data_IF_073895119015
#
_entry.id   IF_073895119015
#
_cell.length_a   1.000
_cell.length_b   1.000
_cell.length_c   1.000
_cell.angle_alpha   90.00
_cell.angle_beta   90.00
_cell.angle_gamma   90.00
#
_symmetry.space_group_name_H-M   'P 1'
#
loop_
_entity.id
_entity.type
_entity.pdbx_description
1 polymer ?
#
# COMPACT_ATOMS: atom_id res chain seq x y z
N UNK A 1 -3.24 5.62 10.26
CA UNK A 1 -2.27 5.82 11.39
C UNK A 1 -1.41 4.78 11.09
N UNK A 2 -0.27 5.15 10.97
CA UNK A 2 0.95 4.52 11.53
C UNK A 2 1.40 4.24 12.72
N UNK A 3 1.50 2.89 13.12
CA UNK A 3 1.71 2.25 14.43
C UNK A 3 2.25 1.56 14.50
N UNK A 4 2.97 0.88 15.05
CA UNK A 4 4.48 0.80 15.96
C UNK A 4 5.19 -0.80 15.45
N UNK A 5 6.71 -0.86 15.82
CA UNK A 5 7.39 -1.32 15.22
C UNK A 5 6.96 -3.05 16.09
N UNK A 6 7.05 -3.91 14.72
CA UNK A 6 6.75 -5.09 15.70
C UNK A 6 7.83 -6.05 15.59
N UNK A 7 8.58 -6.59 16.28
CA UNK A 7 9.61 -7.62 16.38
C UNK A 7 9.57 -8.52 14.96
N UNK A 8 10.40 -8.20 14.30
CA UNK A 8 10.10 -9.91 13.56
C UNK A 8 11.30 -10.85 13.27
N UNK A 9 11.01 -12.16 12.67
CA UNK A 9 12.02 -12.97 12.79
C UNK A 9 13.28 -12.59 12.99
N UNK A 10 14.54 -12.88 13.60
CA UNK A 10 15.57 -11.93 13.43
C UNK A 10 15.85 -10.97 14.28
N UNK A 11 14.59 -10.25 14.98
CA UNK A 11 14.66 -8.65 15.72
C UNK A 11 15.22 -7.67 14.37
N UNK A 12 14.11 -8.06 12.97
CA UNK A 12 13.82 -6.75 12.33
C UNK A 12 13.15 -6.26 12.69
N UNK A 13 12.51 -4.76 12.70
CA UNK A 13 11.33 -4.30 12.23
C UNK A 13 10.97 -3.72 11.25
N UNK A 14 9.84 -3.98 11.72
CA UNK A 14 8.64 -3.59 10.57
C UNK A 14 7.81 -2.11 10.83
N UNK A 15 7.06 -1.55 9.97
CA UNK A 15 6.14 0.09 10.10
C UNK A 15 5.01 -1.09 9.28
N UNK A 16 4.06 -0.25 9.74
CA UNK A 16 2.61 -1.13 9.21
C UNK A 16 1.48 -0.03 9.38
N UNK A 17 0.64 0.25 8.53
CA UNK A 17 -0.04 1.11 8.26
C UNK A 17 -1.60 0.30 8.14
N UNK A 18 -2.36 0.54 9.35
CA UNK A 18 -4.01 0.20 9.04
C UNK A 18 -4.58 1.13 8.87
N UNK A 19 -5.74 0.52 7.30
CA UNK A 19 -7.17 1.17 6.93
C UNK A 19 -7.69 0.47 6.68
N UNK A 20 -9.28 1.56 6.22
CA UNK A 20 -10.05 1.20 6.03
C UNK A 20 -10.13 1.00 3.84
N UNK A 21 -10.45 -0.25 3.78
CA UNK A 21 -11.24 0.00 2.07
C UNK A 21 -12.17 -0.07 1.91
N UNK A 22 -13.23 0.46 1.27
CA UNK A 22 -14.53 0.74 1.05
C UNK A 22 -14.80 0.59 -0.26
N UNK A 23 -15.64 -0.26 -1.08
CA UNK A 23 -15.78 -0.49 -2.79
C UNK A 23 -17.38 0.53 -2.59
N UNK A 24 -17.16 2.07 -3.20
CA UNK A 24 -18.12 2.77 -3.36
C UNK A 24 -18.15 3.09 -4.51
N UNK A 25 -18.26 1.97 -5.82
CA UNK A 25 -17.96 1.87 -7.22
C UNK A 25 -19.91 1.67 -8.03
N UNK A 26 -20.88 0.74 -7.35
CA UNK A 26 -22.00 0.81 -7.64
C UNK A 26 -21.85 -0.49 -8.29
N UNK A 27 -21.08 -1.66 -8.19
CA UNK A 27 -20.55 -2.86 -8.41
C UNK A 27 -19.76 -3.07 -7.87
N UNK A 28 -19.67 -4.99 -7.91
CA UNK A 28 -18.30 -5.49 -7.25
C UNK A 28 -17.08 -5.19 -7.90
N UNK A 29 -16.20 -5.17 -6.98
CA UNK A 29 -14.81 -4.91 -8.11
C UNK A 29 -13.81 -5.33 -7.41
N UNK A 30 -12.78 -6.19 -8.68
CA UNK A 30 -11.45 -6.47 -7.38
C UNK A 30 -10.45 -5.07 -7.86
N UNK A 31 -9.62 -5.11 -6.92
CA UNK A 31 -8.79 -3.64 -6.15
C UNK A 31 -7.35 -4.66 -6.74
N UNK A 32 -6.69 -3.43 -7.15
CA UNK A 32 -5.79 -3.62 -7.50
C UNK A 32 -4.45 -2.16 -6.76
N UNK A 33 -4.25 -2.89 -5.68
CA UNK A 33 -3.44 -1.71 -4.84
C UNK A 33 -2.10 -1.70 -4.41
N UNK A 34 -1.49 -0.22 -5.19
CA UNK A 34 -0.49 -0.40 -4.74
C UNK A 34 0.27 0.79 -4.05
N UNK A 35 0.40 0.24 -2.86
CA UNK A 35 1.00 1.19 -1.52
C UNK A 35 2.58 1.35 -1.61
N UNK A 36 3.22 2.58 -1.04
CA UNK A 36 4.22 3.18 -1.60
C UNK A 36 4.34 4.19 -0.46
N UNK A 37 5.75 3.72 0.41
CA UNK A 37 6.13 5.25 1.15
C UNK A 37 7.03 5.95 0.87
N UNK A 38 7.49 7.34 1.08
CA UNK A 38 8.37 7.85 0.18
C UNK A 38 8.79 8.72 1.36
N UNK A 39 9.79 8.77 1.99
CA UNK A 39 10.63 9.52 3.05
C UNK A 39 11.14 10.90 2.32
N UNK A 40 11.14 11.93 3.47
CA UNK A 40 11.83 13.27 2.82
C UNK A 40 13.32 13.25 2.19
N UNK A 41 13.63 11.99 2.84
CA UNK A 41 15.56 11.64 2.70
C UNK A 41 15.43 10.86 1.25
N UNK A 42 14.14 11.16 0.17
CA UNK A 42 13.87 10.73 -0.98
C UNK A 42 13.39 8.83 -0.93
N UNK A 43 14.01 8.38 -0.14
CA UNK A 43 14.21 6.77 0.06
C UNK A 43 12.82 6.11 0.21
N UNK A 44 12.72 5.29 -0.66
CA UNK A 44 10.86 4.41 -1.28
C UNK A 44 10.52 3.11 -0.61
N UNK A 45 10.01 2.92 0.44
CA UNK A 45 9.13 1.74 0.40
C UNK A 45 8.02 1.26 -0.19
N UNK A 46 8.08 0.06 -0.36
CA UNK A 46 7.30 -1.19 -0.73
C UNK A 46 6.18 -1.47 0.12
N UNK A 47 4.63 -1.76 0.06
CA UNK A 47 4.45 -2.80 1.08
C UNK A 47 4.77 -4.07 0.60
N UNK A 48 5.05 -4.62 1.29
CA UNK A 48 5.60 -5.59 1.33
C UNK A 48 4.48 -7.51 1.76
N UNK A 49 4.90 -8.47 1.10
CA UNK A 49 4.17 -9.67 1.09
C UNK A 49 5.07 -10.55 2.57
N UNK A 50 4.65 -10.36 4.15
CA UNK A 50 4.95 -11.13 4.71
C UNK A 50 4.15 -11.86 5.64
N UNK A 51 3.60 -12.67 5.05
CA UNK A 51 2.65 -13.30 5.85
C UNK A 51 2.71 -13.17 7.33
N UNK A 52 3.67 -13.74 7.69
CA UNK A 52 4.38 -14.20 9.13
C UNK A 52 4.10 -12.67 9.99
N UNK A 53 4.34 -11.43 9.08
CA UNK A 53 4.40 -10.29 10.19
C UNK A 53 2.94 -10.15 9.94
N UNK A 54 1.89 -10.20 8.86
CA UNK A 54 0.97 -9.67 9.05
C UNK A 54 0.00 -10.53 10.64
N UNK A 55 0.26 -11.71 10.15
CA UNK A 55 -0.26 -12.36 11.24
C UNK A 55 0.50 -12.11 12.67
N UNK A 56 1.49 -11.80 13.06
CA UNK A 56 1.91 -11.35 13.63
C UNK A 56 1.11 -9.87 14.12
N UNK A 57 0.62 -9.14 13.54
CA UNK A 57 0.34 -7.92 13.57
C UNK A 57 -1.01 -8.08 13.71
N UNK A 58 -2.05 -8.82 13.14
CA UNK A 58 -3.31 -9.04 13.58
C UNK A 58 -3.30 -9.56 15.08
N UNK A 59 -2.36 -10.57 15.74
CA UNK A 59 -2.23 -10.70 17.27
C UNK A 59 -2.20 -9.77 18.05
N UNK A 60 -1.43 -8.59 17.60
CA UNK A 60 -1.04 -7.81 18.39
C UNK A 60 -2.56 -6.46 18.54
N UNK A 61 -3.29 -6.25 17.54
CA UNK A 61 -4.30 -5.75 17.36
C UNK A 61 -5.57 -6.40 17.94
N UNK A 62 -5.34 -7.81 18.17
CA UNK A 62 -6.24 -8.30 18.47
C UNK A 62 -7.62 -8.51 17.27
N UNK A 63 -8.00 -8.20 16.21
CA UNK A 63 -8.27 -8.14 15.21
C UNK A 63 -8.19 -9.04 14.06
N UNK A 64 -9.01 -9.51 13.06
CA UNK A 64 -8.64 -9.62 11.66
C UNK A 64 -8.08 -8.58 10.63
N UNK A 65 -7.42 -8.49 10.01
CA UNK A 65 -6.77 -7.60 9.45
C UNK A 65 -6.56 -8.25 7.58
N UNK A 66 -6.83 -7.45 6.52
CA UNK A 66 -6.75 -8.17 5.40
C UNK A 66 -5.50 -7.68 5.02
N UNK A 67 -4.17 -8.53 5.22
CA UNK A 67 -3.28 -7.68 4.36
C UNK A 67 -3.30 -8.71 2.60
N UNK A 68 -1.81 -8.52 2.71
CA UNK A 68 -1.02 -8.23 1.09
C UNK A 68 -1.54 -9.97 0.83
N UNK A 69 -1.20 -10.86 1.85
CA UNK A 69 -1.58 -12.20 1.07
C UNK A 69 -2.71 -12.35 1.10
N UNK A 70 -4.23 -11.99 1.62
CA UNK A 70 -5.31 -12.00 1.28
C UNK A 70 -5.55 -11.26 0.08
N UNK A 71 -4.95 -10.88 -0.41
CA UNK A 71 -5.42 -9.59 -1.80
C UNK A 71 -5.18 -10.40 -3.41
N UNK A 72 -4.26 -11.52 -2.71
CA UNK A 72 -4.07 -12.55 -3.58
C UNK A 72 -4.30 -14.21 -3.37
N UNK A 73 -5.34 -14.64 -3.62
CA UNK A 73 -5.69 -15.93 -3.47
C UNK A 73 -5.64 -17.06 -4.48
N UNK A 74 -4.58 -17.69 -3.97
CA UNK A 74 -3.91 -18.94 -5.08
C UNK A 74 -5.23 -19.51 -5.33
N UNK A 75 -5.82 -19.74 -6.17
CA UNK A 75 -7.23 -20.58 -7.32
C UNK A 75 -5.92 -21.74 -6.92
N UNK A 76 -6.89 -23.21 -6.16
CA UNK A 76 -6.50 -24.21 -6.42
C UNK A 76 -7.10 -24.72 -7.38
N UNK A 77 -6.52 -24.74 -8.91
CA UNK A 77 -6.92 -24.97 -9.84
C UNK A 77 -6.41 -26.67 -9.87
N UNK A 78 -6.61 -27.70 -10.07
CA UNK A 78 -6.18 -29.12 -10.13
C UNK A 78 -5.50 -29.14 -11.59
N UNK A 79 -6.14 -28.63 -11.78
CA UNK A 79 -6.14 -29.30 -14.07
C UNK A 79 -5.09 -28.31 -14.81
N UNK A 80 -4.27 -27.14 -14.29
CA UNK A 80 -3.37 -26.66 -15.52
C UNK A 80 -2.55 -26.43 -14.20
N UNK A 81 -0.80 -26.57 -14.96
CA UNK A 81 0.55 -26.06 -14.04
C UNK A 81 0.77 -24.68 -14.12
N UNK A 82 -0.36 -23.79 -13.98
CA UNK A 82 -0.02 -22.05 -14.08
C UNK A 82 -0.58 -21.87 -12.69
N UNK A 83 0.22 -21.33 -11.95
CA UNK A 83 -0.16 -20.64 -11.01
C UNK A 83 -1.11 -19.29 -10.97
N UNK A 84 -2.37 -19.68 -11.43
CA UNK A 84 -3.48 -18.37 -11.55
C UNK A 84 -3.75 -17.60 -10.18
N UNK A 85 -2.88 -16.30 -10.06
CA UNK A 85 -3.86 -15.64 -8.79
C UNK A 85 -5.34 -15.24 -9.23
N UNK A 86 -5.78 -15.23 -8.35
CA UNK A 86 -7.21 -14.37 -8.12
C UNK A 86 -7.38 -13.08 -7.36
N UNK A 87 -7.48 -12.07 -7.74
CA UNK A 87 -8.09 -10.88 -6.48
C UNK A 87 -8.75 -10.83 -5.92
N UNK A 88 -9.07 -11.06 -4.91
CA UNK A 88 -10.52 -11.22 -3.92
C UNK A 88 -11.17 -9.82 -4.61
N UNK A 89 -12.61 -9.94 -5.11
CA UNK A 89 -13.48 -9.42 -4.91
C UNK A 89 -13.99 -8.70 -3.57
N UNK A 90 -14.03 -7.60 -3.73
CA UNK A 90 -14.86 -6.56 -2.94
C UNK A 90 -16.34 -6.25 -2.89
N UNK A 91 -17.50 -6.67 -2.55
CA UNK A 91 -18.90 -6.22 -2.67
C UNK A 91 -19.03 -4.53 -2.54
N UNK A 92 -19.93 -4.33 -3.83
CA UNK A 92 -20.46 -3.27 -3.58
C UNK A 92 -21.01 -2.55 -1.86
N UNK A 93 -20.85 -1.49 -1.61
CA UNK A 93 -20.97 -1.15 -0.21
C UNK A 93 -20.13 -1.93 1.23
N UNK A 94 -19.10 -3.19 0.35
CA UNK A 94 -18.22 -3.54 1.25
C UNK A 94 -17.24 -2.80 2.19
N UNK A 95 -17.27 -2.90 3.40
CA UNK A 95 -15.94 -2.60 4.01
C UNK A 95 -14.54 -3.59 4.25
N UNK A 96 -13.75 -3.10 4.48
CA UNK A 96 -12.44 -4.23 4.92
C UNK A 96 -11.55 -3.38 5.36
N UNK A 97 -11.10 -3.84 6.60
CA UNK A 97 -10.02 -3.22 7.57
C UNK A 97 -8.59 -4.14 7.13
N UNK A 98 -7.55 -3.04 6.53
CA UNK A 98 -6.21 -4.09 5.74
C UNK A 98 -5.28 -3.61 6.43
N UNK A 99 -4.52 -3.83 6.32
CA UNK A 99 -2.84 -3.67 6.81
C UNK A 99 -1.87 -3.62 5.26
N UNK A 100 -1.04 -2.59 5.52
CA UNK A 100 0.34 -2.70 4.68
C UNK A 100 1.25 -2.21 5.81
N UNK A 101 2.39 -3.61 4.91
CA UNK A 101 3.88 -3.67 5.90
C UNK A 101 4.78 -2.88 4.78
N UNK A 102 5.61 -2.18 5.78
CA UNK A 102 7.09 -1.97 5.62
C UNK A 102 7.91 -2.15 5.95
N UNK A 103 9.36 -2.07 5.25
CA UNK A 103 10.72 -1.90 6.25
C UNK A 103 10.37 -0.67 7.42
N UNK A 104 11.60 -1.04 8.05
CA UNK A 104 12.23 0.34 8.58
C UNK A 104 12.61 1.51 8.18
N UNK A 105 11.63 2.59 8.19
CA UNK A 105 11.62 4.02 8.46
C UNK A 105 13.14 4.09 8.59
N UNK A 106 14.01 5.20 7.89
CA UNK A 106 14.74 5.76 8.35
C UNK A 106 14.40 6.67 9.55
N UNK A 107 15.51 6.22 10.72
CA UNK A 107 15.44 7.13 12.14
C UNK A 107 15.48 8.89 11.91
N UNK A 108 16.17 9.34 10.86
CA UNK A 108 16.10 10.73 10.46
C UNK A 108 15.09 11.34 9.51
N UNK A 109 14.22 10.14 9.06
CA UNK A 109 13.04 11.08 7.92
C UNK A 109 11.96 11.92 9.22
N UNK A 110 11.77 13.00 8.73
CA UNK A 110 10.41 13.41 9.58
C UNK A 110 9.17 13.54 8.87
N UNK A 111 9.49 13.36 7.84
CA UNK A 111 8.19 13.29 6.90
C UNK A 111 7.87 11.86 5.96
N UNK A 112 6.67 11.45 5.81
CA UNK A 112 7.01 10.55 5.40
C UNK A 112 5.41 10.52 4.04
N UNK A 113 5.57 10.49 2.79
CA UNK A 113 4.53 10.28 1.95
C UNK A 113 3.52 9.17 1.82
N UNK A 114 3.05 8.54 2.20
CA UNK A 114 2.28 7.44 1.48
C UNK A 114 1.46 7.66 0.23
N UNK A 115 1.65 7.06 -0.66
CA UNK A 115 1.02 7.10 -2.11
C UNK A 115 0.30 5.64 -2.57
N UNK A 116 -0.66 6.01 -2.48
CA UNK A 116 -1.57 4.53 -3.12
C UNK A 116 -2.77 5.03 -4.33
N UNK A 117 -2.21 3.81 -5.56
CA UNK A 117 -2.99 3.85 -6.59
C UNK A 117 -3.87 2.71 -6.84
N UNK A 118 -4.53 2.77 -7.67
CA UNK A 118 -5.52 1.58 -7.92
C UNK A 118 -6.65 1.53 -6.67
N UNK A 119 -6.73 2.81 -6.62
CA UNK A 119 -8.36 3.16 -5.71
C UNK A 119 -9.24 4.20 -6.52
N UNK A 120 -9.40 4.04 -8.11
CA UNK A 120 -9.69 4.94 -8.42
C UNK A 120 -9.82 4.52 -9.77
N UNK A 121 -10.80 4.57 -10.50
CA UNK A 121 -11.18 4.13 -12.31
C UNK A 121 -10.78 5.48 -13.24
N UNK A 122 -9.96 6.23 -12.58
CA UNK A 122 -10.31 7.60 -13.65
C UNK A 122 -8.39 7.17 -13.79
N UNK A 123 -8.42 6.71 -15.10
CA UNK A 123 -7.30 6.04 -15.25
C UNK A 123 -7.60 6.42 -16.91
N UNK A 124 -6.21 7.30 -17.35
CA UNK A 124 -6.24 7.92 -19.12
C UNK A 124 -5.11 7.03 -19.54
N UNK A 125 -5.01 7.00 -20.83
CA UNK A 125 -3.72 6.19 -21.88
C UNK A 125 -3.81 7.37 -22.78
N UNK A 126 -2.17 8.10 -22.64
CA UNK A 126 -2.41 9.34 -23.31
C UNK A 126 -1.43 8.83 -24.23
N UNK A 127 -1.24 9.39 -25.50
CA UNK A 127 0.27 9.16 -26.33
C UNK A 127 0.38 11.02 -26.38
N UNK A 128 1.54 10.84 -26.16
CA UNK A 128 2.53 12.38 -26.46
C UNK A 128 2.80 12.59 -27.68
N UNK A 129 3.02 14.26 -27.67
CA UNK A 129 3.59 14.41 -29.30
C UNK A 129 4.92 13.40 -29.84
N UNK A 130 5.60 12.71 -28.90
CA UNK A 130 6.99 12.22 -28.66
C UNK A 130 6.85 11.10 -28.87
N UNK A 131 5.41 10.91 -29.08
CA UNK A 131 4.98 9.08 -29.15
C UNK A 131 5.33 8.25 -28.24
N UNK A 132 5.47 8.81 -26.94
CA UNK A 132 5.44 8.25 -26.16
C UNK A 132 3.98 7.43 -25.26
N UNK A 133 3.85 6.57 -24.76
CA UNK A 133 2.73 5.95 -24.17
C UNK A 133 2.58 6.49 -22.64
N UNK A 134 1.73 7.63 -21.80
CA UNK A 134 1.67 8.01 -20.58
C UNK A 134 0.63 7.22 -20.08
N UNK A 135 0.47 6.81 -18.72
CA UNK A 135 -0.85 6.56 -17.94
C UNK A 135 -0.71 7.67 -17.47
N UNK A 136 -2.12 8.62 -16.90
CA UNK A 136 -2.46 9.46 -16.04
C UNK A 136 -3.73 8.69 -14.95
N UNK A 137 -3.23 8.61 -14.03
CA UNK A 137 -4.22 8.18 -13.17
C UNK A 137 -4.15 9.03 -11.80
N UNK A 138 -5.48 8.94 -11.15
CA UNK A 138 -5.81 9.46 -9.60
C UNK A 138 -5.50 8.45 -8.64
N UNK A 139 -4.16 9.25 -8.04
CA UNK A 139 -3.97 8.77 -6.56
C UNK A 139 -4.51 9.21 -5.62
N UNK A 140 -3.83 8.90 -4.01
CA UNK A 140 -4.35 9.27 -2.95
C UNK A 140 -3.24 9.52 -2.18
N UNK A 141 -2.75 10.47 -1.60
CA UNK A 141 -1.64 10.83 -0.89
C UNK A 141 -1.91 11.32 0.67
N UNK A 142 -1.12 10.33 1.43
CA UNK A 142 -1.00 10.86 2.67
C UNK A 142 0.20 11.31 3.20
N UNK A 143 -0.20 12.74 4.04
CA UNK A 143 1.24 13.20 4.34
C UNK A 143 1.40 12.62 5.72
N UNK A 144 2.31 12.32 6.39
CA UNK A 144 2.92 12.37 7.68
C UNK A 144 3.95 12.87 7.85
N UNK A 145 4.02 13.04 9.20
CA UNK A 145 5.06 13.85 10.19
C UNK A 145 5.36 13.16 11.27
N UNK A 146 6.57 12.99 11.78
CA UNK A 146 7.34 12.91 13.18
C UNK A 146 7.62 13.71 13.62
N UNK A 147 6.57 14.19 14.69
CA UNK A 147 7.00 15.47 15.87
C UNK A 147 8.11 14.73 16.40
N UNK A 148 8.84 15.91 17.06
CA UNK A 148 10.13 15.63 18.23
C UNK A 148 11.39 15.83 17.25
N UNK A 149 12.22 15.60 17.83
CA UNK A 149 13.74 15.19 17.11
C UNK A 149 14.32 13.93 16.52
N UNK A 150 15.31 13.74 16.40
CA UNK A 150 16.23 12.21 15.58
C UNK A 150 15.85 10.95 17.02
N UNK A 151 16.17 11.78 18.49
CA UNK A 151 16.39 10.83 19.49
C UNK A 151 14.99 10.32 19.96
N UNK A 152 13.94 10.86 20.22
CA UNK A 152 12.57 11.24 20.61
C UNK A 152 11.92 9.92 19.66
N UNK A 153 12.18 8.65 19.54
CA UNK A 153 11.54 7.61 18.35
C UNK A 153 10.44 7.19 19.59
N UNK A 154 8.97 8.03 19.78
CA UNK A 154 8.02 7.54 20.82
C UNK A 154 6.77 6.44 19.85
N UNK A 155 6.59 5.33 19.71
CA UNK A 155 5.88 4.47 19.02
C UNK A 155 4.37 5.28 18.66
N UNK A 156 4.40 6.42 18.95
CA UNK A 156 3.33 7.11 18.08
C UNK A 156 3.74 8.45 17.70
N UNK A 157 4.63 7.71 16.60
CA UNK A 157 5.58 9.28 16.02
C UNK A 157 5.10 9.50 14.59
N UNK A 158 4.12 9.09 14.18
CA UNK A 158 3.86 10.11 13.04
C UNK A 158 2.02 10.34 12.94
N UNK A 159 2.00 11.46 12.85
CA UNK A 159 0.69 11.87 12.45
C UNK A 159 0.41 12.57 11.48
N UNK A 160 -1.12 12.19 11.16
CA UNK A 160 -1.56 12.25 9.66
C UNK A 160 -1.79 13.84 9.25
N UNK A 161 -1.22 14.71 8.62
CA UNK A 161 -1.18 16.07 8.00
C UNK A 161 -2.09 16.31 7.66
N UNK A 162 -2.16 16.04 6.51
CA UNK A 162 -2.80 16.01 5.22
C UNK A 162 -3.04 14.58 4.54
N UNK A 163 -4.79 14.16 3.71
CA UNK A 163 -4.86 13.40 2.77
C UNK A 163 -5.49 14.31 1.63
N UNK A 164 -4.83 13.71 0.06
CA UNK A 164 -5.08 14.68 -0.73
C UNK A 164 -5.44 13.51 -1.78
N UNK A 165 -6.34 13.81 -3.17
CA UNK A 165 -5.98 13.18 -4.54
C UNK A 165 -5.54 13.82 -5.27
N UNK A 166 -4.29 13.05 -5.96
CA UNK A 166 -3.50 14.14 -7.23
C UNK A 166 -4.03 13.31 -8.19
N UNK A 167 -3.62 13.93 -9.71
CA UNK A 167 -3.47 13.31 -11.01
C UNK A 167 -1.82 13.25 -11.33
N UNK A 168 -1.67 11.54 -11.42
CA UNK A 168 -0.08 11.74 -12.06
C UNK A 168 -0.13 11.36 -13.04
N UNK A 169 1.11 11.51 -14.30
CA UNK A 169 1.14 11.01 -15.09
C UNK A 169 2.66 10.37 -15.11
N UNK A 170 2.79 8.94 -15.42
CA UNK A 170 4.08 8.01 -15.46
C UNK A 170 3.70 7.80 -17.17
N UNK A 171 5.38 7.67 -17.52
CA UNK A 171 5.87 6.75 -19.11
C UNK A 171 5.56 5.32 -18.53
N UNK A 172 4.49 5.12 -19.69
CA UNK A 172 4.78 3.34 -19.41
C UNK A 172 6.04 2.92 -20.49
N UNK A 173 6.99 2.29 -20.10
CA UNK A 173 8.19 1.82 -21.18
C UNK A 173 7.47 0.48 -20.86
N UNK A 174 7.53 -0.24 -22.24
CA UNK A 174 7.15 -1.93 -22.63
C UNK A 174 9.07 -2.03 -22.90
N UNK A 175 8.96 -3.14 -22.30
CA UNK A 175 9.88 -3.99 -22.16
C UNK A 175 10.09 -4.25 -23.72
N UNK A 176 11.00 -4.06 -24.38
CA UNK A 176 11.57 -4.55 -26.16
C UNK A 176 11.45 -6.18 -25.21
N UNK A 177 11.18 -7.24 -25.86
CA UNK A 177 11.07 -8.86 -25.91
C UNK A 177 12.53 -8.97 -26.64
#
# INVERSE_FOLDING_TARGET
MVTPRIGGNKGKTYWYMIYTLENKTGADRNFFLSITAKSDRKKTYSDLFLPSVERAIQRQEGRPLWGKADKFKKLKDKSAGDRKFSYTRIKDGEKRLCVAVFNEFENTSKNITIRTTGLSNDIEVIIDTDGRTLLRERIRLMHLSRPGDEYEVTLDSFKNLRMEWQKETTEIKFKDE
#
